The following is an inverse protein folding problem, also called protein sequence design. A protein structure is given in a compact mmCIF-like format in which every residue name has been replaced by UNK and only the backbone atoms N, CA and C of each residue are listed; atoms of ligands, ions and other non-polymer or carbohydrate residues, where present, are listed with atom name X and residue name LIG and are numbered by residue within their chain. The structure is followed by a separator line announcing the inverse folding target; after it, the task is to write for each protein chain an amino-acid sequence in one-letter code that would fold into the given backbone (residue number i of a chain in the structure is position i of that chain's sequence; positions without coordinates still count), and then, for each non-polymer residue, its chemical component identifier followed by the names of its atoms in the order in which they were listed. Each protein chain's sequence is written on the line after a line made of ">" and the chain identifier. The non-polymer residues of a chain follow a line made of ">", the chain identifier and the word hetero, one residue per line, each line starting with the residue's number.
data_IF_069032259283
#
_entry.id   IF_069032259283
#
_cell.length_a   1.000
_cell.length_b   1.000
_cell.length_c   1.000
_cell.angle_alpha   90.00
_cell.angle_beta   90.00
_cell.angle_gamma   90.00
#
_symmetry.space_group_name_H-M   'P 1'
#
loop_
_entity.id
_entity.type
_entity.pdbx_description
1 polymer ?
#
# COMPACT_ATOMS: atom_id res chain seq x y z
N UNK A 1 7.76 29.65 11.37
CA UNK A 1 7.97 29.17 10.38
C UNK A 1 8.91 28.08 10.13
N UNK A 2 7.95 26.64 9.63
CA UNK A 2 8.55 25.49 9.74
C UNK A 2 8.87 25.31 8.18
N UNK A 3 10.24 24.91 8.11
CA UNK A 3 10.82 24.33 6.30
C UNK A 3 10.74 22.85 7.22
N UNK A 4 9.63 22.98 5.91
CA UNK A 4 9.24 21.35 5.65
C UNK A 4 10.40 20.90 4.37
N UNK A 5 11.60 20.63 5.38
CA UNK A 5 12.54 19.88 4.35
C UNK A 5 11.72 18.90 3.59
N UNK A 6 12.12 18.68 1.94
CA UNK A 6 11.51 17.79 1.26
C UNK A 6 12.22 15.91 2.03
N UNK A 7 11.53 14.84 2.30
CA UNK A 7 12.30 14.10 2.65
C UNK A 7 13.27 13.60 1.36
N UNK A 8 14.38 12.68 1.75
CA UNK A 8 15.21 12.18 1.06
C UNK A 8 15.16 11.06 0.63
N UNK A 9 14.15 10.22 0.90
CA UNK A 9 13.92 9.34 1.24
C UNK A 9 15.18 8.51 1.97
N UNK A 10 15.44 6.81 2.02
CA UNK A 10 16.53 6.33 3.26
C UNK A 10 17.78 6.69 2.18
N UNK A 11 18.77 7.08 3.31
CA UNK A 11 20.04 7.64 2.95
C UNK A 11 21.01 6.61 2.45
N UNK A 12 21.88 6.46 1.83
CA UNK A 12 22.94 6.02 1.33
C UNK A 12 23.19 4.65 2.27
N UNK A 13 23.80 3.41 2.22
CA UNK A 13 24.30 2.81 3.53
C UNK A 13 23.06 2.57 4.80
N UNK A 14 21.62 2.63 4.56
CA UNK A 14 20.88 1.81 4.99
C UNK A 14 20.55 0.42 5.01
N UNK A 15 20.49 -0.36 5.91
CA UNK A 15 19.76 -1.47 5.36
C UNK A 15 18.23 -1.32 4.70
N UNK A 16 18.35 -2.42 4.08
CA UNK A 16 16.80 -2.40 3.22
C UNK A 16 15.85 -2.74 4.43
N UNK A 17 15.86 -3.71 4.87
CA UNK A 17 15.00 -3.85 6.11
C UNK A 17 15.23 -2.64 7.22
N UNK A 18 13.72 -1.59 7.63
CA UNK A 18 14.21 -0.62 8.75
C UNK A 18 14.20 -1.50 10.45
N UNK A 19 14.36 -0.67 11.12
CA UNK A 19 14.98 -1.49 12.42
C UNK A 19 13.55 -2.26 13.49
N UNK A 20 12.51 -1.51 12.97
CA UNK A 20 11.11 -2.01 13.37
C UNK A 20 10.80 -3.37 12.54
N UNK A 21 11.28 -3.48 11.42
CA UNK A 21 10.58 -4.75 11.18
C UNK A 21 11.75 -5.78 11.32
N UNK A 22 12.28 -5.92 12.17
CA UNK A 22 13.68 -6.75 12.67
C UNK A 22 12.31 -8.17 13.72
N UNK A 23 12.30 -9.44 13.21
CA UNK A 23 11.71 -10.45 13.90
C UNK A 23 11.87 -9.91 15.17
N UNK A 24 11.07 -9.95 16.12
CA UNK A 24 10.86 -9.87 17.56
C UNK A 24 12.09 -10.95 17.89
N UNK A 25 12.97 -11.09 18.81
CA UNK A 25 14.05 -11.95 18.12
C UNK A 25 13.70 -13.23 19.13
N UNK A 26 13.54 -14.25 19.24
CA UNK A 26 13.27 -15.71 19.84
C UNK A 26 14.18 -15.57 21.05
N UNK A 27 14.67 -15.03 21.72
CA UNK A 27 15.44 -15.26 22.64
C UNK A 27 15.29 -17.10 23.48
N UNK A 28 15.32 -18.01 22.48
CA UNK A 28 16.52 -19.22 22.82
C UNK A 28 17.60 -19.65 22.24
N UNK A 29 18.07 -19.62 23.02
CA UNK A 29 19.57 -20.33 22.92
C UNK A 29 19.64 -21.86 23.10
N UNK A 30 19.76 -22.33 22.15
CA UNK A 30 18.80 -23.79 22.69
C UNK A 30 19.43 -24.69 20.47
N UNK A 31 20.81 -25.17 20.69
CA UNK A 31 21.60 -25.79 19.29
C UNK A 31 20.28 -27.30 19.10
N UNK A 32 20.19 -27.08 17.53
CA UNK A 32 19.68 -28.35 17.75
C UNK A 32 19.83 -28.78 16.03
N UNK A 33 20.90 -29.14 15.79
CA UNK A 33 21.46 -29.76 13.92
C UNK A 33 20.13 -30.37 13.36
N UNK A 34 20.46 -30.71 11.87
CA UNK A 34 19.79 -31.31 10.66
C UNK A 34 18.85 -30.75 9.72
N UNK A 35 18.23 -30.99 8.50
CA UNK A 35 19.30 -31.18 7.52
C UNK A 35 19.01 -30.94 6.74
N UNK A 36 19.71 -30.31 5.07
CA UNK A 36 19.65 -29.71 4.03
C UNK A 36 18.20 -30.50 3.09
N UNK A 37 17.42 -29.19 2.43
CA UNK A 37 16.78 -29.61 0.92
C UNK A 37 16.48 -28.67 -0.11
N UNK A 38 16.08 -29.35 -0.51
CA UNK A 38 17.38 -28.64 -1.94
C UNK A 38 16.46 -27.63 -3.03
N UNK A 39 17.53 -26.68 -3.50
CA UNK A 39 17.23 -25.31 -3.92
C UNK A 39 16.50 -25.11 -5.21
N UNK A 40 15.16 -24.69 -4.78
CA UNK A 40 14.27 -24.76 -6.16
C UNK A 40 14.92 -23.24 -7.02
N UNK A 41 15.84 -23.67 -7.91
CA UNK A 41 16.54 -21.96 -8.69
C UNK A 41 15.24 -21.24 -9.58
N UNK A 42 14.87 -20.12 -8.63
CA UNK A 42 13.98 -19.23 -9.55
C UNK A 42 14.35 -18.17 -9.34
N UNK A 43 15.68 -17.24 -10.71
CA UNK A 43 16.68 -16.38 -11.01
C UNK A 43 16.42 -14.71 -10.60
N UNK A 44 15.78 -14.99 -9.08
CA UNK A 44 16.09 -13.45 -8.29
C UNK A 44 16.95 -13.87 -7.48
N UNK A 45 17.79 -12.69 -7.23
CA UNK A 45 19.17 -12.93 -6.75
C UNK A 45 18.40 -12.32 -5.35
N UNK A 46 18.45 -13.31 -4.30
CA UNK A 46 17.86 -13.44 -3.09
C UNK A 46 19.08 -12.59 -2.09
N UNK A 47 18.05 -11.22 -2.17
CA UNK A 47 19.11 -10.37 -1.29
C UNK A 47 19.06 -10.66 -0.16
N UNK A 48 20.15 -10.92 0.86
CA UNK A 48 19.46 -11.27 2.29
C UNK A 48 19.12 -10.61 3.17
N UNK A 49 18.80 -11.02 4.61
CA UNK A 49 18.26 -10.46 5.70
C UNK A 49 19.19 -9.17 5.90
N UNK A 50 19.50 -8.56 6.22
CA UNK A 50 20.10 -7.52 6.44
C UNK A 50 20.59 -6.19 5.76
N UNK A 51 21.00 -7.11 4.51
CA UNK A 51 21.88 -6.14 3.75
C UNK A 51 21.64 -5.07 3.11
N UNK A 52 22.91 -4.52 3.28
CA UNK A 52 22.91 -3.18 2.95
C UNK A 52 21.90 -2.48 1.50
N UNK A 53 21.42 -1.35 1.38
CA UNK A 53 20.87 -1.13 0.35
C UNK A 53 22.06 -0.02 -0.60
N UNK A 54 22.06 -0.29 -1.47
CA UNK A 54 23.12 0.49 -3.30
C UNK A 54 22.59 2.09 -2.79
N UNK A 55 23.76 2.69 -2.70
CA UNK A 55 23.98 4.19 -2.90
C UNK A 55 23.04 4.51 -4.10
N UNK A 56 22.11 5.68 -4.11
CA UNK A 56 21.01 5.99 -4.67
C UNK A 56 20.27 5.23 -4.81
N UNK A 57 19.74 4.29 -4.44
CA UNK A 57 18.78 2.89 -4.22
C UNK A 57 17.31 2.96 -5.33
N UNK A 58 16.73 4.64 -5.01
CA UNK A 58 15.85 4.90 -6.44
C UNK A 58 16.21 5.80 -7.18
N UNK A 59 17.32 5.94 -7.93
CA UNK A 59 18.05 6.49 -8.52
C UNK A 59 18.22 6.32 -9.96
N UNK A 60 17.44 4.97 -10.64
CA UNK A 60 17.63 4.51 -11.67
C UNK A 60 16.10 4.89 -11.92
N UNK A 61 15.35 4.31 -10.76
CA UNK A 61 13.34 4.33 -10.88
C UNK A 61 13.00 6.19 -11.08
N UNK A 62 13.87 7.17 -10.35
CA UNK A 62 13.60 8.61 -10.46
C UNK A 62 14.00 8.79 -12.03
N UNK A 63 15.21 8.46 -12.21
CA UNK A 63 15.57 8.32 -13.52
C UNK A 63 14.85 8.58 -14.98
N UNK A 64 14.29 6.97 -14.33
CA UNK A 64 12.92 6.30 -15.76
C UNK A 64 11.44 7.13 -15.63
N UNK A 65 10.97 7.47 -14.32
CA UNK A 65 10.12 8.35 -13.96
C UNK A 65 10.09 10.03 -14.67
N UNK A 66 11.72 10.30 -14.57
CA UNK A 66 11.88 11.64 -15.31
C UNK A 66 11.60 11.47 -16.56
N UNK A 67 11.87 10.08 -17.39
CA UNK A 67 11.62 9.92 -18.58
C UNK A 67 10.13 10.06 -19.04
N UNK A 68 9.46 9.30 -18.41
CA UNK A 68 8.20 9.87 -18.12
C UNK A 68 7.24 10.63 -18.02
N UNK A 69 7.68 11.44 -17.22
CA UNK A 69 7.36 13.36 -17.14
C UNK A 69 7.41 13.86 -18.30
N UNK A 70 8.59 13.56 -19.00
CA UNK A 70 8.69 14.14 -20.03
C UNK A 70 7.76 13.19 -22.03
N UNK A 71 8.04 12.65 -21.46
CA UNK A 71 7.43 11.87 -23.30
C UNK A 71 6.37 11.04 -22.82
N UNK A 72 5.76 10.90 -21.67
CA UNK A 72 4.49 9.88 -21.49
C UNK A 72 4.26 8.49 -21.78
N UNK A 73 5.71 8.00 -22.21
CA UNK A 73 5.88 6.41 -22.15
C UNK A 73 5.38 5.58 -21.08
N UNK A 74 4.25 4.69 -20.94
CA UNK A 74 4.11 3.98 -19.95
C UNK A 74 5.14 2.72 -20.15
N UNK A 75 5.89 2.58 -20.86
CA UNK A 75 7.47 1.50 -20.82
C UNK A 75 8.40 2.28 -19.34
N UNK A 76 8.54 3.61 -19.34
CA UNK A 76 9.34 4.79 -18.60
C UNK A 76 8.60 4.68 -17.21
N UNK A 77 7.45 4.14 -17.10
CA UNK A 77 6.65 4.11 -16.20
C UNK A 77 6.62 2.77 -15.32
N UNK A 78 6.41 1.75 -16.00
CA UNK A 78 6.96 0.38 -16.14
C UNK A 78 8.51 0.28 -15.24
N UNK A 79 9.10 0.82 -16.41
CA UNK A 79 10.62 0.72 -15.63
C UNK A 79 10.79 1.14 -14.63
N UNK A 80 10.51 2.36 -14.01
CA UNK A 80 10.32 2.83 -13.02
C UNK A 80 9.40 2.24 -11.72
N UNK A 81 8.97 1.68 -11.33
CA UNK A 81 8.09 1.01 -11.12
C UNK A 81 8.85 -0.51 -10.86
N UNK A 82 8.97 -1.27 -11.83
CA UNK A 82 10.09 -2.17 -11.62
C UNK A 82 11.34 -1.89 -10.83
N UNK A 83 11.86 -0.63 -11.01
CA UNK A 83 13.41 -0.53 -10.86
C UNK A 83 13.30 -0.09 -9.16
N UNK A 84 12.06 0.21 -8.86
CA UNK A 84 11.46 1.09 -7.38
C UNK A 84 11.48 -0.44 -6.70
N UNK A 85 10.30 -1.19 -7.17
CA UNK A 85 10.22 -2.70 -6.16
C UNK A 85 11.97 -3.46 -6.38
N UNK A 86 12.03 -3.77 -7.42
CA UNK A 86 13.04 -4.73 -7.29
C UNK A 86 14.81 -4.65 -7.11
N UNK A 87 14.69 -2.95 -7.65
CA UNK A 87 16.60 -2.53 -7.15
C UNK A 87 15.95 -1.66 -6.19
N UNK A 88 15.41 -0.77 -5.84
CA UNK A 88 15.24 0.47 -4.81
C UNK A 88 14.80 -0.27 -3.25
N UNK A 89 13.72 -1.29 -3.47
CA UNK A 89 13.40 -2.14 -1.96
C UNK A 89 13.49 -3.39 -1.76
N UNK A 90 14.48 -3.55 -3.22
CA UNK A 90 15.16 -4.78 -2.23
C UNK A 90 14.30 -6.49 -3.03
N UNK A 91 12.81 -6.30 -4.47
CA UNK A 91 12.11 -7.05 -4.54
C UNK A 91 10.92 -6.79 -4.05
N UNK A 92 9.92 -7.59 -4.60
CA UNK A 92 8.77 -7.00 -4.04
C UNK A 92 8.10 -8.00 -2.93
N UNK A 93 8.63 -9.21 -2.18
CA UNK A 93 8.72 -9.90 -0.83
C UNK A 93 8.78 -9.01 0.21
N UNK A 94 10.15 -8.29 0.13
CA UNK A 94 10.58 -7.02 1.11
C UNK A 94 9.76 -5.96 0.93
N UNK A 95 9.45 -5.42 -0.01
CA UNK A 95 8.76 -4.34 -0.48
C UNK A 95 7.54 -4.41 0.67
N UNK A 96 6.62 -5.47 0.39
CA UNK A 96 5.29 -5.96 0.81
C UNK A 96 5.38 -6.39 3.04
N UNK A 97 7.25 -6.66 2.85
CA UNK A 97 7.07 -6.92 4.41
C UNK A 97 7.16 -5.28 5.13
N UNK A 98 7.90 -4.29 4.38
CA UNK A 98 8.16 -3.28 4.78
C UNK A 98 6.91 -2.46 5.08
N UNK A 99 5.79 -2.94 4.59
CA UNK A 99 4.68 -2.29 3.97
C UNK A 99 3.52 -3.28 4.66
N UNK A 100 4.00 -4.21 5.52
CA UNK A 100 3.25 -5.21 6.62
C UNK A 100 1.92 -4.30 7.49
N UNK A 101 2.49 -2.92 8.04
CA UNK A 101 1.07 -1.84 8.24
C UNK A 101 -0.06 -1.86 7.35
N UNK A 102 0.47 -1.58 6.02
CA UNK A 102 -0.61 -1.25 5.08
C UNK A 102 -1.65 -2.41 4.84
N UNK A 103 -1.08 -3.55 4.94
CA UNK A 103 -1.34 -4.94 4.54
C UNK A 103 -2.48 -5.34 6.10
N UNK A 104 -1.29 -5.21 7.41
CA UNK A 104 -2.82 -5.10 8.51
C UNK A 104 -3.72 -4.45 8.83
N UNK A 105 -3.28 -3.07 8.05
CA UNK A 105 -4.94 -2.06 8.25
C UNK A 105 -5.93 -2.41 7.62
N UNK A 106 -5.51 -2.52 6.23
CA UNK A 106 -6.61 -2.76 4.97
C UNK A 106 -7.24 -3.99 5.61
N UNK A 107 -6.78 -4.68 5.89
CA UNK A 107 -7.43 -6.44 6.66
C UNK A 107 -8.21 -6.22 7.66
N UNK A 108 -7.84 -5.03 8.33
CA UNK A 108 -8.73 -5.08 9.67
C UNK A 108 -9.90 -3.53 9.33
N UNK A 109 -9.70 -3.03 8.39
CA UNK A 109 -10.65 -2.54 7.64
C UNK A 109 -11.14 -3.44 6.94
N UNK A 110 -11.23 -4.09 6.47
CA UNK A 110 -12.38 -5.06 5.45
C UNK A 110 -13.04 -6.04 6.32
N UNK A 111 -12.08 -6.66 7.53
CA UNK A 111 -13.32 -7.38 8.65
C UNK A 111 -13.99 -6.24 9.61
N UNK A 112 -13.71 -5.04 9.80
CA UNK A 112 -14.50 -3.84 10.41
C UNK A 112 -15.62 -3.75 9.46
N UNK A 113 -15.52 -3.76 8.13
CA UNK A 113 -17.42 -3.36 7.30
C UNK A 113 -17.66 -4.87 7.04
N UNK A 114 -16.81 -6.20 7.59
CA UNK A 114 -17.90 -7.30 7.13
C UNK A 114 -18.89 -7.32 8.60
N UNK A 115 -17.90 -7.08 9.63
CA UNK A 115 -18.42 -6.75 11.21
C UNK A 115 -20.06 -5.95 11.36
N UNK A 116 -19.80 -4.98 10.80
CA UNK A 116 -20.73 -4.16 10.50
C UNK A 116 -22.13 -4.25 10.09
N UNK A 117 -21.88 -4.67 8.64
CA UNK A 117 -22.76 -5.63 7.87
C UNK A 117 -23.75 -6.64 8.39
N UNK A 118 -22.49 -7.83 8.99
CA UNK A 118 -23.39 -8.76 10.09
C UNK A 118 -23.57 -8.59 11.07
N UNK A 119 -23.27 -7.27 11.69
CA UNK A 119 -23.96 -7.24 13.18
C UNK A 119 -23.74 -8.17 14.25
N UNK A 120 -22.40 -8.77 14.57
CA UNK A 120 -22.17 -10.00 14.88
C UNK A 120 -21.43 -9.68 16.21
N UNK A 121 -20.78 -8.49 16.43
CA UNK A 121 -19.72 -7.78 17.41
C UNK A 121 -20.24 -6.60 18.14
N UNK A 122 -20.19 -6.95 19.25
CA UNK A 122 -20.90 -5.88 20.12
C UNK A 122 -20.55 -4.74 20.36
N UNK A 123 -19.47 -4.48 19.90
CA UNK A 123 -18.84 -3.39 19.75
C UNK A 123 -18.62 -2.45 19.03
N UNK A 124 -19.05 -3.39 17.47
CA UNK A 124 -19.26 -2.84 15.97
C UNK A 124 -21.06 -2.60 16.23
N UNK A 125 -21.71 -2.86 16.94
CA UNK A 125 -23.33 -2.43 17.20
C UNK A 125 -23.53 -1.41 18.20
N UNK A 126 -22.88 -1.07 18.97
CA UNK A 126 -22.98 -0.02 19.70
C UNK A 126 -22.01 1.12 19.40
N UNK A 127 -21.04 1.31 18.56
CA UNK A 127 -20.79 2.55 17.21
C UNK A 127 -21.14 2.40 16.02
N UNK A 128 -22.27 1.38 15.76
CA UNK A 128 -23.16 1.54 14.67
C UNK A 128 -24.24 2.41 15.14
N UNK A 129 -25.18 2.45 16.39
CA UNK A 129 -25.85 2.82 17.33
C UNK A 129 -25.68 4.29 17.45
N UNK A 130 -24.20 4.67 17.90
CA UNK A 130 -23.91 5.93 18.04
C UNK A 130 -23.65 6.79 17.09
N UNK A 131 -23.38 5.99 15.72
CA UNK A 131 -23.16 6.81 14.17
C UNK A 131 -24.48 6.99 13.94
N UNK A 132 -25.50 6.40 13.80
CA UNK A 132 -26.57 6.56 13.48
C UNK A 132 -27.64 7.73 13.95
N UNK A 133 -27.03 7.93 15.45
CA UNK A 133 -27.51 9.14 15.80
C UNK A 133 -26.81 10.36 15.37
N UNK A 134 -26.14 9.97 15.19
CA UNK A 134 -25.01 11.75 14.80
C UNK A 134 -25.40 12.12 13.73
N UNK A 135 -26.36 11.27 12.49
CA UNK A 135 -26.36 11.65 11.17
C UNK A 135 -25.34 12.62 10.36
N UNK A 136 -23.95 11.56 10.33
CA UNK A 136 -23.03 12.36 9.98
C UNK A 136 -23.05 11.87 8.40
N UNK A 137 -22.45 13.31 7.78
CA UNK A 137 -22.20 13.25 6.42
C UNK A 137 -21.41 12.02 5.70
N UNK A 138 -21.16 11.60 4.08
CA UNK A 138 -20.40 10.59 3.99
C UNK A 138 -19.11 10.29 4.24
N UNK A 139 -18.78 11.49 4.43
CA UNK A 139 -17.41 12.45 4.72
C UNK A 139 -16.93 11.83 6.04
N UNK A 140 -17.82 12.53 6.85
CA UNK A 140 -17.56 12.11 8.25
C UNK A 140 -17.19 10.68 8.82
N UNK A 141 -18.45 10.22 8.80
CA UNK A 141 -19.05 8.50 8.33
C UNK A 141 -17.51 7.84 7.79
N UNK A 142 -16.94 8.04 6.96
CA UNK A 142 -15.67 7.54 6.25
C UNK A 142 -14.82 7.90 7.69
N UNK A 143 -14.30 8.82 7.75
CA UNK A 143 -12.96 9.40 8.95
C UNK A 143 -13.87 8.62 10.33
N UNK A 144 -14.81 8.46 10.68
CA UNK A 144 -15.49 7.44 11.90
C UNK A 144 -14.90 6.23 11.42
N UNK A 145 -15.31 5.47 10.24
CA UNK A 145 -14.45 4.34 10.37
C UNK A 145 -13.48 3.88 10.10
N UNK A 146 -12.61 4.71 9.40
CA UNK A 146 -11.38 4.81 9.69
C UNK A 146 -10.80 5.28 10.47
N UNK A 147 -11.03 5.89 11.97
CA UNK A 147 -10.32 6.09 13.33
C UNK A 147 -10.59 4.74 13.97
N UNK A 148 -11.79 4.29 13.64
CA UNK A 148 -12.05 2.86 14.48
C UNK A 148 -11.33 1.39 14.06
N UNK A 149 -10.43 1.23 12.66
CA UNK A 149 -9.36 0.43 12.34
C UNK A 149 -8.16 0.74 11.94
N UNK A 150 -7.74 2.09 11.92
CA UNK A 150 -6.24 2.52 12.03
C UNK A 150 -6.13 3.33 12.99
N UNK A 151 -4.71 2.86 13.52
CA UNK A 151 -4.41 3.57 14.89
C UNK A 151 -4.19 4.68 14.60
N UNK A 152 -4.42 5.71 15.88
CA UNK A 152 -4.15 7.07 15.86
C UNK A 152 -2.92 7.43 16.26
N UNK A 153 -1.63 6.76 16.06
CA UNK A 153 -0.40 6.83 16.58
C UNK A 153 0.36 8.20 16.21
N UNK A 154 0.01 9.12 15.09
CA UNK A 154 0.54 9.89 14.69
C UNK A 154 1.67 9.32 13.91
N UNK A 155 1.88 7.94 13.31
CA UNK A 155 3.35 8.40 11.92
C UNK A 155 2.99 8.58 10.82
N UNK A 156 3.65 8.75 10.35
CA UNK A 156 3.08 8.99 8.82
C UNK A 156 2.84 7.54 7.50
N UNK A 157 3.00 6.83 8.62
CA UNK A 157 2.41 5.55 7.68
C UNK A 157 0.86 5.25 7.97
N UNK A 158 0.54 5.20 9.10
CA UNK A 158 -0.72 5.16 9.60
C UNK A 158 -2.03 6.75 9.02
N UNK A 159 -1.06 7.75 9.01
CA UNK A 159 -1.72 9.12 8.18
C UNK A 159 -1.78 8.56 6.38
N UNK A 160 -0.87 8.12 6.24
CA UNK A 160 -1.05 8.06 4.66
C UNK A 160 -1.78 6.87 4.83
N UNK A 161 -2.31 5.57 5.30
CA UNK A 161 -3.22 5.02 5.19
C UNK A 161 -4.29 5.39 5.60
N UNK A 162 -4.77 6.61 6.34
CA UNK A 162 -6.08 6.66 6.57
C UNK A 162 -6.07 7.91 5.29
N UNK A 163 -5.67 8.47 4.86
CA UNK A 163 -5.58 9.08 3.47
C UNK A 163 -6.09 8.22 2.26
N UNK A 164 -5.55 7.21 2.37
CA UNK A 164 -5.61 6.16 1.30
C UNK A 164 -6.90 5.32 1.31
N UNK A 165 -7.52 4.99 2.43
CA UNK A 165 -8.82 4.66 3.10
C UNK A 165 -9.66 5.70 2.37
N UNK A 166 -9.77 7.01 3.05
CA UNK A 166 -10.65 7.73 2.58
C UNK A 166 -10.52 8.27 1.14
N UNK A 167 -9.68 7.88 0.58
CA UNK A 167 -9.57 8.33 -1.03
C UNK A 167 -10.43 7.29 -1.78
N UNK A 168 -9.94 5.93 -1.14
CA UNK A 168 -10.97 4.64 -1.65
C UNK A 168 -12.17 4.56 -1.11
N UNK A 169 -13.17 5.00 -0.40
CA UNK A 169 -14.30 5.21 0.25
C UNK A 169 -15.14 6.47 -0.60
N UNK A 170 -14.12 7.56 -1.12
CA UNK A 170 -14.71 8.40 -2.23
C UNK A 170 -15.41 7.47 -3.48
N UNK A 171 -13.99 6.91 -3.75
CA UNK A 171 -14.42 5.96 -5.51
C UNK A 171 -15.49 5.15 -5.36
N UNK A 172 -15.61 4.64 -3.71
CA UNK A 172 -16.41 3.51 -4.00
C UNK A 172 -17.99 4.11 -4.11
N UNK A 173 -18.09 5.45 -3.46
CA UNK A 173 -19.54 6.51 -3.82
C UNK A 173 -19.48 6.95 -5.10
N UNK A 174 -18.10 6.75 -6.19
CA UNK A 174 -18.12 7.20 -7.64
C UNK A 174 -18.40 5.91 -7.83
N UNK A 175 -18.20 4.72 -7.94
CA UNK A 175 -18.47 3.75 -8.70
C UNK A 175 -19.72 3.03 -8.37
N UNK A 176 -20.43 3.18 -7.46
CA UNK A 176 -21.81 3.00 -6.66
C UNK A 176 -22.61 4.15 -5.92
N UNK A 177 -23.36 5.14 -6.45
CA UNK A 177 -23.80 5.62 -6.17
C UNK A 177 -24.42 5.87 -5.00
N UNK A 178 -25.74 4.42 -5.21
CA UNK A 178 -26.34 4.23 -4.05
C UNK A 178 -25.68 3.01 -3.03
N UNK A 179 -24.63 3.22 -2.75
CA UNK A 179 -24.52 2.13 -1.76
C UNK A 179 -24.48 2.51 -0.39
N UNK A 180 -25.10 1.49 0.10
CA UNK A 180 -25.32 1.39 1.37
C UNK A 180 -24.25 0.73 2.37
N UNK A 181 -23.68 1.73 3.03
CA UNK A 181 -22.00 1.71 3.67
C UNK A 181 -22.26 1.08 4.48
N UNK A 182 -23.41 0.19 5.19
CA UNK A 182 -23.65 -0.30 6.33
C UNK A 182 -24.08 -1.96 5.92
N UNK A 183 -24.46 -2.33 4.55
CA UNK A 183 -23.93 -3.00 3.74
C UNK A 183 -23.71 -3.06 2.93
N UNK A 184 -22.66 -3.42 3.04
CA UNK A 184 -21.47 -3.57 1.77
C UNK A 184 -21.40 -5.20 1.65
N UNK A 185 -21.95 -5.82 0.16
CA UNK A 185 -21.70 -6.87 -0.78
C UNK A 185 -20.13 -7.41 0.04
N UNK A 186 -19.49 -8.24 -0.05
CA UNK A 186 -18.06 -9.04 -0.11
C UNK A 186 -17.41 -8.62 -1.74
N UNK A 187 -17.61 -8.43 -2.72
CA UNK A 187 -17.21 -7.50 -3.21
C UNK A 187 -16.83 -6.21 -3.46
N UNK A 188 -18.03 -5.40 -2.62
CA UNK A 188 -17.65 -3.98 -2.09
C UNK A 188 -16.23 -4.01 -1.23
N UNK A 189 -16.61 -4.80 -0.62
CA UNK A 189 -15.67 -4.52 0.51
C UNK A 189 -14.17 -5.39 -0.11
N UNK A 190 -14.37 -5.90 -0.81
CA UNK A 190 -13.19 -6.53 -1.34
C UNK A 190 -12.42 -5.25 -2.52
N UNK A 191 -12.98 -4.64 -3.15
CA UNK A 191 -12.82 -3.12 -4.19
C UNK A 191 -12.49 -2.01 -3.20
N UNK A 192 -13.20 -1.82 -1.90
CA UNK A 192 -12.46 -0.75 -1.02
C UNK A 192 -11.28 -1.38 -0.14
N UNK A 193 -11.00 -2.63 -0.02
CA UNK A 193 -9.60 -2.92 0.12
C UNK A 193 -8.40 -2.82 -0.98
N UNK A 194 -9.13 -3.61 -2.03
CA UNK A 194 -8.25 -3.16 -3.24
C UNK A 194 -7.63 -1.40 -3.61
N UNK A 195 -8.66 -0.62 -3.73
CA UNK A 195 -8.58 0.76 -4.27
C UNK A 195 -7.52 1.19 -2.86
N UNK A 196 -7.63 1.15 -1.77
CA UNK A 196 -6.69 1.45 -0.46
C UNK A 196 -5.57 0.98 -0.84
N UNK A 197 -5.26 -0.43 -0.83
CA UNK A 197 -3.39 -0.54 -1.63
C UNK A 197 -3.36 -0.28 -2.72
N UNK A 198 -4.59 0.04 -3.96
CA UNK A 198 -3.59 0.92 -5.13
C UNK A 198 -2.98 2.47 -4.71
N UNK A 199 -4.63 2.87 -3.54
CA UNK A 199 -3.54 4.21 -3.54
C UNK A 199 -2.33 3.90 -2.66
N UNK A 200 -2.42 3.47 -1.57
CA UNK A 200 -0.92 3.10 -0.81
C UNK A 200 0.17 2.93 -1.87
N UNK A 201 -0.09 2.25 -2.62
CA UNK A 201 1.35 1.86 -3.56
C UNK A 201 1.57 3.12 -4.49
N UNK A 202 0.37 3.96 -5.23
CA UNK A 202 0.63 5.70 -5.33
C UNK A 202 1.39 6.46 -4.16
N UNK A 203 0.94 6.31 -3.42
CA UNK A 203 1.30 7.04 -1.96
C UNK A 203 2.75 6.68 -1.94
N UNK A 204 3.09 5.43 -2.05
CA UNK A 204 4.86 4.80 -1.67
C UNK A 204 5.34 5.20 -2.80
N UNK A 205 4.83 5.48 -4.08
CA UNK A 205 5.58 5.67 -5.78
C UNK A 205 5.94 7.64 -5.53
N UNK A 206 5.23 8.15 -5.04
CA UNK A 206 5.20 9.74 -4.14
C UNK A 206 5.98 9.75 -3.64
N UNK A 207 6.07 8.79 -2.39
CA UNK A 207 7.11 9.14 -1.18
C UNK A 207 8.88 9.00 -1.60
N UNK A 208 8.85 7.57 -2.72
CA UNK A 208 10.09 7.19 -2.78
C UNK A 208 10.38 8.21 -4.23
N UNK A 209 9.82 8.87 -5.06
CA UNK A 209 10.26 9.22 -6.45
C UNK A 209 9.59 10.39 -6.54
N UNK A 210 8.92 11.07 -5.94
CA UNK A 210 7.90 12.67 -5.50
C UNK A 210 9.03 13.70 -6.03
N UNK A 211 10.29 13.42 -5.34
CA UNK A 211 11.63 14.24 -5.66
C UNK A 211 11.58 14.45 -7.24
N UNK A 212 11.27 13.98 -8.00
CA UNK A 212 10.93 13.71 -9.55
C UNK A 212 10.13 15.07 -9.69
N UNK A 213 8.90 14.99 -9.48
CA UNK A 213 7.93 16.36 -9.88
C UNK A 213 8.69 17.64 -9.55
N UNK A 214 9.16 17.81 -8.31
CA UNK A 214 9.53 19.01 -7.67
C UNK A 214 10.55 19.78 -8.51
N UNK A 215 11.14 19.07 -9.67
CA UNK A 215 12.30 20.19 -10.36
C UNK A 215 10.99 21.44 -11.39
N UNK A 216 11.62 22.48 -10.96
CA UNK A 216 10.71 24.16 -11.63
C UNK A 216 10.96 23.76 -13.30
N UNK A 217 11.14 22.52 -13.83
CA UNK A 217 11.23 22.43 -15.19
C UNK A 217 9.55 22.29 -15.67
N UNK A 218 9.01 21.40 -14.88
CA UNK A 218 7.41 21.01 -15.13
C UNK A 218 6.22 21.77 -15.03
N UNK A 219 5.66 21.91 -15.89
CA UNK A 219 4.24 22.45 -15.63
C UNK A 219 3.16 21.63 -14.63
N UNK A 220 3.05 22.73 -13.40
CA UNK A 220 1.93 21.75 -12.67
C UNK A 220 1.13 21.23 -13.07
N UNK A 221 0.25 21.54 -14.35
CA UNK A 221 -1.28 20.88 -14.57
C UNK A 221 -0.19 19.62 -14.89
N UNK A 222 0.89 19.72 -15.92
CA UNK A 222 1.36 18.60 -16.32
C UNK A 222 1.91 17.24 -15.84
N UNK A 223 2.39 17.94 -14.18
CA UNK A 223 2.65 16.80 -13.23
C UNK A 223 1.33 16.21 -12.40
N UNK A 224 -0.01 16.98 -12.75
CA UNK A 224 -0.95 16.37 -11.77
C UNK A 224 -1.51 15.69 -12.83
N UNK A 225 -1.72 15.47 -14.22
CA UNK A 225 -2.12 14.66 -15.24
C UNK A 225 -1.59 13.67 -15.52
N UNK A 226 -0.07 13.80 -15.09
CA UNK A 226 0.76 12.49 -15.11
C UNK A 226 0.52 11.74 -14.35
N UNK A 227 0.16 12.22 -12.71
CA UNK A 227 0.01 11.56 -11.27
C UNK A 227 -1.27 11.24 -11.79
N UNK A 228 -2.43 11.10 -12.37
CA UNK A 228 -3.28 11.09 -12.41
C UNK A 228 -3.25 9.54 -13.38
N UNK A 229 -2.45 9.49 -14.45
CA UNK A 229 -2.02 8.70 -15.48
C UNK A 229 -1.66 7.33 -14.72
N UNK A 230 -0.50 7.54 -13.64
CA UNK A 230 -0.29 6.88 -12.77
C UNK A 230 -1.06 6.26 -11.67
N UNK A 231 -1.87 6.94 -11.07
CA UNK A 231 -3.02 6.44 -10.86
C UNK A 231 -4.25 5.53 -11.19
N UNK A 232 -4.29 5.69 -12.21
CA UNK A 232 -5.44 5.00 -13.50
C UNK A 232 -4.49 3.70 -13.70
N UNK A 233 -3.13 3.32 -13.95
CA UNK A 233 -2.54 2.54 -14.50
C UNK A 233 -2.56 1.59 -13.18
N UNK A 234 -1.93 2.29 -11.70
CA UNK A 234 -1.91 1.44 -10.79
C UNK A 234 -3.16 1.03 -10.12
N UNK A 235 -4.18 1.60 -10.05
CA UNK A 235 -5.82 0.61 -10.17
C UNK A 235 -6.21 0.04 -10.75
N UNK A 236 -5.98 0.12 -11.84
CA UNK A 236 -6.04 -1.15 -13.40
C UNK A 236 -4.99 -2.11 -12.59
N UNK A 237 -4.09 -2.21 -13.08
CA UNK A 237 -3.21 -3.45 -12.19
C UNK A 237 -3.68 -4.67 -10.68
N UNK A 238 -4.09 -3.41 -9.90
CA UNK A 238 -4.23 -3.87 -8.60
C UNK A 238 -5.74 -4.48 -8.98
N UNK A 239 -6.66 -3.83 -9.13
CA UNK A 239 -8.04 -4.67 -9.48
C UNK A 239 -7.70 -6.13 -10.55
N UNK A 240 -6.83 -6.07 -11.55
CA UNK A 240 -6.63 -7.45 -11.79
C UNK A 240 -6.16 -8.35 -10.66
N UNK A 241 -5.34 -7.50 -10.17
CA UNK A 241 -4.89 -8.86 -9.14
C UNK A 241 -5.98 -9.13 -7.89
N UNK A 242 -6.91 -7.97 -7.32
CA UNK A 242 -8.07 -8.29 -6.95
C UNK A 242 -8.86 -9.75 -7.20
N UNK A 243 -9.56 -9.32 -8.40
CA UNK A 243 -9.96 -10.08 -9.30
C UNK A 243 -9.61 -11.80 -8.84
N UNK A 244 -8.26 -11.81 -9.09
CA UNK A 244 -7.92 -13.17 -8.62
C UNK A 244 -7.50 -14.21 -7.44
N UNK A 245 -7.20 -12.84 -6.68
CA UNK A 245 -6.97 -13.20 -5.08
C UNK A 245 -7.99 -13.25 -4.48
N UNK A 246 -9.09 -13.11 -4.52
CA UNK A 246 -10.79 -12.44 -3.65
C UNK A 246 -11.02 -14.31 -4.57
N UNK A 247 -10.97 -14.56 -5.73
CA UNK A 247 -11.38 -16.20 -5.98
C UNK A 247 -10.43 -17.98 -4.66
N UNK A 248 -9.33 -16.71 -4.08
CA UNK A 248 -8.29 -18.07 -3.42
C UNK A 248 -8.78 -17.73 -2.10
N UNK A 249 -8.81 -16.37 -1.57
CA UNK A 249 -8.94 -15.99 -0.17
C UNK A 249 -10.51 -15.25 -0.10
N UNK A 250 -11.02 -15.52 1.39
CA UNK A 250 -11.92 -15.05 1.53
C UNK A 250 -12.23 -13.79 3.01
N UNK A 251 -10.82 -14.44 3.72
CA UNK A 251 -10.81 -13.91 5.28
C UNK A 251 -10.07 -12.64 4.69
N UNK A 252 -10.50 -11.51 5.07
CA UNK A 252 -9.82 -9.78 4.56
C UNK A 252 -8.56 -9.77 5.15
N UNK A 253 -7.64 -10.30 6.39
CA UNK A 253 -6.31 -10.16 5.87
C UNK A 253 -5.21 -11.12 5.14
N UNK A 254 -5.68 -12.30 4.91
CA UNK A 254 -5.05 -12.64 4.21
C UNK A 254 -5.30 -12.64 2.33
N UNK A 255 -6.53 -11.98 2.46
CA UNK A 255 -6.68 -11.03 1.15
C UNK A 255 -5.76 -9.96 0.83
N UNK A 256 -5.91 -8.76 2.04
CA UNK A 256 -4.70 -7.89 1.57
C UNK A 256 -3.61 -8.19 1.61
N UNK A 257 -3.11 -9.07 2.43
CA UNK A 257 -1.72 -9.71 2.37
C UNK A 257 -1.09 -9.78 0.87
N UNK A 258 -2.32 -10.64 0.29
CA UNK A 258 -2.14 -11.15 -1.23
C UNK A 258 -2.37 -10.34 -1.92
N UNK A 259 -3.34 -9.48 -1.94
CA UNK A 259 -2.95 -7.96 -3.24
C UNK A 259 -1.93 -7.47 -3.19
N UNK A 260 -1.53 -7.78 -1.94
CA UNK A 260 -0.52 -6.38 -1.28
C UNK A 260 1.03 -6.82 -1.82
N UNK A 261 0.84 -7.98 -1.89
CA UNK A 261 2.20 -9.23 -2.53
C UNK A 261 2.05 -9.12 -3.73
N UNK A 262 1.21 -9.43 -4.42
CA UNK A 262 0.94 -9.79 -5.83
C UNK A 262 1.07 -8.64 -6.42
N UNK A 263 0.97 -7.80 -6.35
CA UNK A 263 0.77 -5.89 -7.11
C UNK A 263 2.03 -5.90 -7.14
N UNK A 264 2.69 -5.87 -6.23
CA UNK A 264 4.12 -5.79 -5.52
C UNK A 264 4.85 -6.40 -7.13
N UNK A 265 4.76 -8.15 -7.07
CA UNK A 265 5.33 -8.73 -7.84
C UNK A 265 5.03 -8.23 -9.16
N UNK A 266 3.43 -8.13 -9.82
CA UNK A 266 3.44 -7.18 -10.71
C UNK A 266 4.19 -5.66 -11.57
N UNK A 267 4.23 -5.02 -10.10
CA UNK A 267 5.43 -3.85 -10.34
C UNK A 267 6.72 -4.15 -10.67
N UNK A 268 7.03 -5.45 -10.21
CA UNK A 268 8.43 -6.03 -9.86
C UNK A 268 9.54 -6.93 -11.57
N UNK A 269 7.84 -6.73 -12.41
CA UNK A 269 8.34 -7.34 -13.69
C UNK A 269 8.62 -6.04 -14.87
#
# INVERSE_FOLDING_TARGET
>A
MGTSTSSGGGRAGSPFDPEWLKPESDSTTGGGDSPDSPSEENGGNVIPDGAIAPERRFGPARSLLGRYLQNGSHDNLRGATKSMVSKGMGGARRAAATMRGVASGVGSLGEFLTSVRDGNDQRVIDWLTHVRQENLSATDLTLEILKEVIPGTGSVDDESLRNAGAEAMAQLYELYPDVDIFNLTDAQIAEVMGLTIANEICNRIDLQLGQTYEKLKYDPLLIQERRSDIREWVGAEVRVVLEKQTTKNTEPKSLAQSILLSALEVFSE
#
